data_IF_539704693734
#
_entry.id   IF_539704693734
#
_cell.length_a   1.000
_cell.length_b   1.000
_cell.length_c   1.000
_cell.angle_alpha   90.00
_cell.angle_beta   90.00
_cell.angle_gamma   90.00
#
_symmetry.space_group_name_H-M   'P 1'
#
loop_
_entity.id
_entity.type
_entity.pdbx_description
1 polymer ?
#
# COMPACT_ATOMS: atom_id res chain seq x y z
N UNK A 1 -19.51 -13.51 -4.43
CA UNK A 1 -18.09 -13.39 -3.26
C UNK A 1 -17.88 -11.90 -3.18
N UNK A 2 -18.38 -10.66 -2.21
CA UNK A 2 -18.23 -9.60 -2.25
C UNK A 2 -17.00 -9.47 -1.85
N UNK A 3 -16.34 -8.36 -2.78
CA UNK A 3 -14.92 -7.57 -2.73
C UNK A 3 -14.59 -7.85 -0.90
N UNK A 4 -13.04 -7.97 -0.28
CA UNK A 4 -13.75 -7.75 0.76
C UNK A 4 -13.86 -6.14 1.24
N UNK A 5 -14.84 -5.50 1.29
CA UNK A 5 -15.62 -4.10 1.99
C UNK A 5 -15.05 -3.74 3.07
N UNK A 6 -13.62 -2.91 2.67
CA UNK A 6 -13.39 -1.74 3.54
C UNK A 6 -14.62 -1.82 4.89
N UNK A 7 -14.21 -2.35 5.90
CA UNK A 7 -14.69 -2.04 7.34
C UNK A 7 -14.52 -1.06 8.09
N UNK A 8 -14.96 -0.11 7.30
CA UNK A 8 -15.08 1.87 7.82
C UNK A 8 -15.45 1.79 9.27
N UNK A 9 -16.42 0.57 9.85
CA UNK A 9 -16.57 0.69 11.41
C UNK A 9 -15.31 0.75 12.40
N UNK A 10 -14.37 0.07 11.95
CA UNK A 10 -13.12 0.20 12.57
C UNK A 10 -12.41 1.20 12.80
N UNK A 11 -12.58 2.35 11.92
CA UNK A 11 -11.95 3.51 11.71
C UNK A 11 -12.29 4.31 12.51
N UNK A 12 -13.86 4.67 12.68
CA UNK A 12 -14.32 4.99 13.58
C UNK A 12 -13.97 5.54 15.16
N UNK A 13 -13.96 4.38 15.48
CA UNK A 13 -13.61 4.05 17.21
C UNK A 13 -12.74 3.92 17.69
N UNK A 14 -12.09 4.96 16.84
CA UNK A 14 -10.83 5.81 17.62
C UNK A 14 -10.40 7.07 18.12
N UNK A 15 -11.04 8.07 18.27
CA UNK A 15 -11.54 9.08 17.91
C UNK A 15 -11.03 9.64 19.38
N UNK A 16 -9.50 9.79 19.44
CA UNK A 16 -9.08 11.06 20.61
C UNK A 16 -8.33 11.49 19.56
N UNK A 17 -9.21 13.18 19.67
CA UNK A 17 -8.53 14.28 19.03
C UNK A 17 -7.30 14.98 18.59
N UNK A 18 -6.35 14.34 17.65
CA UNK A 18 -5.15 15.06 17.72
C UNK A 18 -5.06 15.71 16.47
N UNK A 19 -5.51 16.82 15.57
CA UNK A 19 -6.02 17.18 14.57
C UNK A 19 -4.88 18.12 13.92
N UNK A 20 -3.58 18.42 15.27
CA UNK A 20 -2.03 18.80 14.58
C UNK A 20 -1.50 18.73 13.30
N UNK A 21 -2.01 17.27 12.98
CA UNK A 21 -1.80 16.80 11.54
C UNK A 21 -2.53 17.22 10.37
N UNK A 22 -4.02 17.96 10.90
CA UNK A 22 -5.06 17.54 9.89
C UNK A 22 -4.63 19.45 9.07
N UNK A 23 -5.04 19.75 7.67
CA UNK A 23 -4.73 20.85 7.10
C UNK A 23 -5.75 22.18 7.88
N UNK A 24 -5.31 22.88 7.74
CA UNK A 24 -5.93 24.38 8.42
C UNK A 24 -7.47 24.17 8.27
N UNK A 25 -7.65 24.11 6.81
CA UNK A 25 -8.97 24.03 6.18
C UNK A 25 -9.90 23.20 6.61
N UNK A 26 -9.61 21.98 7.37
CA UNK A 26 -10.44 20.43 7.95
C UNK A 26 -10.41 20.73 9.53
N UNK A 27 -9.26 21.37 10.18
CA UNK A 27 -9.40 21.71 11.59
C UNK A 27 -10.90 21.61 12.47
N UNK A 28 -11.61 22.15 11.83
CA UNK A 28 -13.55 22.58 12.35
C UNK A 28 -13.77 21.21 12.10
N UNK A 29 -14.11 20.48 10.95
CA UNK A 29 -14.40 19.19 10.74
C UNK A 29 -14.04 17.89 11.97
N UNK A 30 -15.16 17.02 12.18
CA UNK A 30 -15.28 16.04 12.15
C UNK A 30 -14.11 14.91 11.80
N UNK A 31 -13.92 14.61 12.24
CA UNK A 31 -13.21 12.79 11.77
C UNK A 31 -14.08 12.57 10.55
N UNK A 32 -15.31 12.23 11.04
CA UNK A 32 -16.16 11.19 10.27
C UNK A 32 -16.16 12.28 8.74
N UNK A 33 -16.16 13.62 8.85
CA UNK A 33 -16.33 14.52 7.96
C UNK A 33 -15.21 14.84 7.30
N UNK A 34 -13.72 14.72 7.72
CA UNK A 34 -12.80 14.40 7.31
C UNK A 34 -12.21 13.32 6.28
N UNK A 35 -12.51 12.18 7.01
CA UNK A 35 -12.59 10.78 6.23
C UNK A 35 -13.81 10.82 5.07
N UNK A 36 -14.75 11.75 4.99
CA UNK A 36 -15.88 11.62 3.77
C UNK A 36 -15.04 12.25 2.83
N UNK A 37 -14.08 13.63 3.48
CA UNK A 37 -13.72 14.24 1.88
C UNK A 37 -12.34 13.30 1.73
N UNK A 38 -11.80 13.20 2.25
CA UNK A 38 -10.99 11.67 1.96
C UNK A 38 -11.19 11.05 1.00
N UNK A 39 -12.40 10.43 1.17
CA UNK A 39 -12.56 9.34 0.58
C UNK A 39 -13.53 9.86 -1.08
N UNK A 40 -13.91 11.00 -1.12
CA UNK A 40 -14.27 11.53 -1.97
C UNK A 40 -12.86 12.09 -3.32
N UNK A 41 -12.27 11.89 -2.51
CA UNK A 41 -10.49 12.28 -3.40
C UNK A 41 -9.67 11.43 -3.57
N UNK A 42 -10.05 9.93 -3.54
CA UNK A 42 -9.09 8.72 -3.51
C UNK A 42 -8.99 8.77 -4.88
N UNK A 43 -7.86 8.45 -5.38
CA UNK A 43 -7.19 7.90 -6.80
C UNK A 43 -7.69 5.80 -7.07
N UNK A 44 -8.14 5.51 -8.07
CA UNK A 44 -8.08 4.52 -7.80
C UNK A 44 -6.69 3.56 -8.12
N UNK A 45 -6.26 3.73 -6.70
CA UNK A 45 -4.94 3.08 -7.05
C UNK A 45 -4.95 2.26 -5.32
N UNK A 46 -3.98 1.57 -4.69
CA UNK A 46 -3.77 0.62 -3.68
C UNK A 46 -2.11 0.52 -3.60
N UNK A 47 -1.66 0.29 -2.29
CA UNK A 47 -0.31 0.26 -1.73
C UNK A 47 0.05 -1.12 -0.98
N UNK A 48 0.62 -1.88 -1.43
CA UNK A 48 1.49 -2.99 -0.49
C UNK A 48 2.82 -2.90 0.00
N UNK A 49 2.92 -3.96 1.10
CA UNK A 49 3.95 -3.59 1.37
C UNK A 49 4.27 -5.43 2.00
N UNK A 50 5.61 -6.23 1.75
CA UNK A 50 5.28 -7.64 1.88
C UNK A 50 6.97 -7.86 3.14
N UNK A 51 6.67 -8.36 4.00
CA UNK A 51 7.52 -9.09 5.43
C UNK A 51 8.42 -7.87 5.43
N UNK A 52 8.11 -6.24 5.60
CA UNK A 52 8.75 -5.47 6.10
C UNK A 52 8.76 -5.76 8.06
N UNK A 53 10.19 -5.44 8.31
CA UNK A 53 10.44 -5.57 9.78
C UNK A 53 10.36 -4.24 10.56
N UNK A 54 10.34 -3.07 10.05
CA UNK A 54 10.59 -1.77 10.72
C UNK A 54 8.71 -1.35 10.42
N UNK A 55 8.26 -1.52 12.10
CA UNK A 55 6.87 -1.09 11.92
C UNK A 55 6.92 0.44 11.93
N UNK A 56 7.85 1.70 12.29
CA UNK A 56 8.25 2.79 11.82
C UNK A 56 7.74 3.03 10.44
N UNK A 57 8.91 2.25 9.46
CA UNK A 57 8.31 2.13 7.48
C UNK A 57 7.26 1.60 7.57
N UNK A 58 6.40 0.75 7.69
CA UNK A 58 4.94 0.62 7.39
C UNK A 58 4.27 1.88 7.73
N UNK A 59 4.48 2.25 8.88
CA UNK A 59 3.82 3.28 9.38
C UNK A 59 4.04 4.93 8.24
N UNK A 60 5.12 5.24 8.08
CA UNK A 60 5.69 5.73 7.16
C UNK A 60 4.83 5.65 5.74
N UNK A 61 4.55 4.53 5.33
CA UNK A 61 4.33 3.93 3.68
C UNK A 61 2.71 4.39 3.77
N UNK A 62 2.61 3.72 5.23
CA UNK A 62 0.57 4.03 5.39
C UNK A 62 0.35 5.61 5.09
N UNK A 63 1.49 6.80 5.62
CA UNK A 63 1.25 7.67 5.67
C UNK A 63 1.03 8.48 4.40
N UNK A 64 2.85 8.13 3.47
CA UNK A 64 2.68 8.53 2.35
C UNK A 64 1.69 7.98 1.22
N UNK A 65 1.12 7.30 1.31
CA UNK A 65 -0.02 6.35 0.51
C UNK A 65 -1.38 7.04 0.80
N UNK A 66 -1.64 7.05 2.03
CA UNK A 66 -3.27 8.52 2.11
C UNK A 66 -2.81 9.58 1.76
N UNK A 67 -1.68 10.47 1.70
CA UNK A 67 -1.21 11.88 1.44
C UNK A 67 -1.39 11.48 -0.37
N UNK A 68 -0.81 10.38 -1.06
CA UNK A 68 -0.91 10.41 -2.22
C UNK A 68 -2.62 9.92 -3.11
N UNK A 69 -3.76 9.64 -1.88
CA UNK A 69 -5.26 9.39 -1.76
C UNK A 69 -4.97 7.54 -2.55
N UNK A 70 -4.16 6.69 -2.04
CA UNK A 70 -4.80 5.63 -2.30
C UNK A 70 -6.06 5.12 -1.52
N UNK A 71 -6.62 4.27 -2.50
CA UNK A 71 -7.92 3.69 -1.67
C UNK A 71 -7.59 2.69 -0.23
N UNK A 72 -6.94 1.97 -0.20
CA UNK A 72 -6.31 0.83 0.65
C UNK A 72 -4.75 0.90 0.64
N UNK A 73 -4.28 0.15 1.71
CA UNK A 73 -3.42 -0.39 2.14
C UNK A 73 -3.22 -1.88 2.54
N UNK A 74 -2.47 -2.45 2.09
CA UNK A 74 -2.03 -3.98 2.42
C UNK A 74 -0.60 -4.32 3.44
N UNK A 75 -0.63 -4.88 4.05
CA UNK A 75 0.06 -5.00 4.63
C UNK A 75 0.34 -7.26 4.53
N UNK A 76 0.74 -7.38 4.02
CA UNK A 76 1.63 -9.33 3.52
C UNK A 76 2.23 -9.46 4.84
N UNK A 77 2.27 -10.34 6.19
CA UNK A 77 2.95 -10.42 7.21
C UNK A 77 2.60 -9.89 8.67
N UNK A 78 3.27 -10.32 9.72
CA UNK A 78 3.01 -10.32 11.00
C UNK A 78 2.94 -8.96 11.77
N UNK A 79 4.25 -8.21 11.26
CA UNK A 79 4.01 -6.98 11.81
C UNK A 79 2.92 -6.58 11.64
N UNK A 80 3.18 -5.40 12.56
CA UNK A 80 2.37 -3.91 13.13
C UNK A 80 2.64 -2.94 12.48
N UNK A 81 2.12 -1.88 11.98
CA UNK A 81 2.54 -0.64 12.16
C UNK A 81 2.62 -0.03 13.23
N UNK A 82 3.54 1.08 13.20
CA UNK A 82 3.61 1.83 14.92
C UNK A 82 2.82 3.21 14.48
N UNK A 83 2.06 3.67 15.26
CA UNK A 83 0.71 4.32 15.07
C UNK A 83 1.37 6.18 15.02
N UNK A 84 2.68 6.20 15.61
CA UNK A 84 3.71 7.24 15.67
C UNK A 84 3.90 7.95 14.45
N UNK A 85 4.16 6.44 13.54
CA UNK A 85 5.26 6.79 12.42
C UNK A 85 3.54 7.19 10.93
N UNK A 86 2.63 6.78 11.40
CA UNK A 86 1.27 7.56 10.62
C UNK A 86 1.06 8.61 10.76
N UNK A 87 0.82 9.35 12.00
CA UNK A 87 0.56 10.55 12.47
C UNK A 87 -0.68 10.71 12.64
N UNK A 88 -1.65 9.81 12.25
CA UNK A 88 -3.30 9.86 12.11
C UNK A 88 -3.64 9.40 10.94
N UNK A 89 -2.85 9.13 9.98
CA UNK A 89 -3.05 9.04 8.36
C UNK A 89 -3.91 7.84 8.68
N UNK A 90 -3.77 6.82 9.60
CA UNK A 90 -4.21 5.43 10.24
C UNK A 90 -5.33 5.82 10.00
N UNK A 91 -5.75 7.12 10.39
CA UNK A 91 -7.37 7.19 10.01
C UNK A 91 -8.07 7.45 8.68
N UNK A 92 -7.43 7.72 7.92
CA UNK A 92 -8.01 8.48 6.97
C UNK A 92 -7.59 7.26 5.41
N UNK A 93 -7.23 6.11 5.43
CA UNK A 93 -6.69 5.32 4.58
C UNK A 93 -7.36 3.42 5.45
N UNK A 94 -7.76 2.91 4.36
CA UNK A 94 -8.15 1.39 4.71
C UNK A 94 -6.85 0.77 4.45
N UNK A 95 -6.79 -0.14 5.45
CA UNK A 95 -5.61 -1.24 6.26
C UNK A 95 -6.24 -1.79 6.20
N UNK A 96 -5.86 -3.26 5.69
CA UNK A 96 -5.72 -4.74 5.94
C UNK A 96 -4.54 -5.12 5.78
N UNK A 97 -4.82 -5.79 6.84
CA UNK A 97 -3.22 -6.92 6.79
C UNK A 97 -4.04 -8.37 6.93
N UNK A 98 -2.95 -9.20 6.37
CA UNK A 98 -2.88 -10.41 6.10
C UNK A 98 -1.50 -11.31 6.80
N UNK A 99 -1.96 -12.22 7.43
CA UNK A 99 -1.09 -12.81 8.35
C UNK A 99 -0.78 -14.21 7.97
N UNK A 100 0.20 -14.58 7.99
CA UNK A 100 0.48 -16.11 7.63
C UNK A 100 0.96 -17.14 9.04
N UNK A 101 0.55 -18.30 9.30
CA UNK A 101 0.83 -18.21 10.17
C UNK A 101 1.45 -19.56 10.25
N UNK A 102 2.05 -19.98 9.10
CA UNK A 102 2.96 -20.85 8.81
C UNK A 102 4.13 -19.91 8.27
N UNK A 103 5.44 -19.91 8.55
CA UNK A 103 6.74 -18.39 8.16
C UNK A 103 6.97 -19.57 6.94
N UNK A 104 6.96 -21.04 6.79
CA UNK A 104 7.97 -21.71 5.78
C UNK A 104 7.01 -22.15 4.21
N UNK A 105 5.62 -21.69 4.52
CA UNK A 105 4.93 -21.62 3.15
C UNK A 105 4.27 -20.18 3.04
N UNK A 106 4.86 -19.49 3.93
CA UNK A 106 4.08 -17.85 3.88
C UNK A 106 4.61 -17.38 2.44
N UNK A 107 5.69 -17.44 1.53
CA UNK A 107 5.77 -17.11 0.43
C UNK A 107 4.55 -17.37 -0.58
N UNK A 108 4.70 -18.60 -0.55
CA UNK A 108 3.09 -19.38 -1.25
C UNK A 108 1.81 -18.47 -1.10
N UNK A 109 1.75 -18.26 0.23
CA UNK A 109 0.34 -17.73 0.57
C UNK A 109 0.46 -16.13 0.26
N UNK A 110 1.71 -15.72 0.21
CA UNK A 110 1.48 -14.05 -0.08
C UNK A 110 1.13 -14.34 -1.35
N UNK A 111 2.36 -15.06 -2.67
CA UNK A 111 1.60 -14.85 -3.72
C UNK A 111 -0.15 -15.55 -4.18
N UNK A 112 -0.54 -16.68 -3.62
CA UNK A 112 -1.86 -17.08 -3.89
C UNK A 112 -2.76 -15.66 -3.39
N UNK A 113 -2.07 -15.21 -2.42
CA UNK A 113 -3.21 -13.95 -1.83
C UNK A 113 -3.20 -12.74 -3.14
N UNK A 114 -1.88 -12.52 -3.48
CA UNK A 114 -1.85 -11.41 -4.44
C UNK A 114 -2.62 -11.77 -5.49
N UNK A 115 -2.73 -13.30 -6.43
CA UNK A 115 -3.64 -13.71 -7.40
C UNK A 115 -4.65 -13.52 -6.87
N UNK A 116 -5.13 -14.08 -6.14
CA UNK A 116 -6.89 -13.05 -5.63
C UNK A 116 -7.03 -11.83 -5.79
N UNK A 117 -6.44 -11.30 -5.88
CA UNK A 117 -6.50 -9.85 -5.60
C UNK A 117 -6.84 -9.35 -7.23
N UNK A 118 -5.78 -10.14 -8.03
CA UNK A 118 -5.97 -9.64 -9.24
C UNK A 118 -7.54 -9.64 -9.68
N UNK A 119 -8.43 -10.18 -9.49
CA UNK A 119 -9.77 -9.89 -9.66
C UNK A 119 -10.58 -8.60 -9.79
N UNK A 120 -9.50 -7.13 -8.76
CA UNK A 120 -10.15 -6.41 -9.18
C UNK A 120 -8.39 -5.35 -9.50
N UNK A 121 -7.78 -5.70 -9.08
CA UNK A 121 -6.38 -4.99 -9.37
C UNK A 121 -5.56 -5.62 -10.61
N UNK A 122 -4.98 -4.93 -10.94
CA UNK A 122 -3.48 -5.15 -11.39
C UNK A 122 -2.44 -4.93 -10.32
N UNK A 123 -1.87 -6.16 -10.19
CA UNK A 123 -0.79 -6.30 -9.37
C UNK A 123 0.77 -6.08 -10.34
N UNK A 124 1.10 -4.72 -9.63
CA UNK A 124 2.80 -4.17 -10.05
C UNK A 124 3.88 -3.95 -8.87
N UNK A 125 4.63 -5.20 -8.97
CA UNK A 125 5.93 -5.12 -8.52
C UNK A 125 6.54 -4.19 -8.57
N UNK A 126 7.03 -3.42 -7.26
CA UNK A 126 7.81 -2.62 -7.26
C UNK A 126 9.41 -2.85 -7.06
N UNK A 127 10.31 -3.23 -8.16
CA UNK A 127 11.56 -4.00 -8.10
C UNK A 127 11.94 -3.13 -9.46
N UNK A 128 13.78 -3.93 -8.95
CA UNK A 128 14.57 -3.32 -10.30
C UNK A 128 14.56 -4.31 -11.00
N UNK A 129 14.65 -3.84 -12.68
CA UNK A 129 14.38 -4.45 -13.82
C UNK A 129 13.08 -4.06 -14.35
N UNK A 130 12.07 -3.51 -14.14
CA UNK A 130 10.57 -3.80 -14.36
C UNK A 130 11.16 -2.06 -15.13
N UNK A 131 9.44 -1.97 -15.86
CA UNK A 131 9.11 -0.76 -16.51
C UNK A 131 10.07 0.28 -15.32
N UNK A 132 10.73 1.38 -15.97
CA UNK A 132 11.17 2.54 -15.51
C UNK A 132 9.77 3.16 -14.89
N UNK A 133 9.46 3.98 -13.62
CA UNK A 133 8.48 5.56 -13.59
C UNK A 133 9.11 6.27 -14.61
N UNK A 134 8.03 6.98 -14.92
CA UNK A 134 8.03 8.24 -15.96
C UNK A 134 8.62 8.26 -16.79
N UNK A 135 8.70 6.89 -17.46
CA UNK A 135 9.43 6.43 -18.97
C UNK A 135 7.71 7.07 -19.73
N UNK A 136 8.02 6.96 -20.71
CA UNK A 136 6.77 6.73 -22.20
C UNK A 136 6.26 5.68 -21.70
N UNK A 137 7.33 4.14 -21.73
CA UNK A 137 6.07 2.85 -21.46
C UNK A 137 5.27 2.92 -20.50
N UNK A 138 5.99 3.33 -19.31
CA UNK A 138 5.43 3.25 -18.22
C UNK A 138 3.68 4.04 -17.79
N UNK A 139 4.04 5.31 -18.60
CA UNK A 139 2.66 6.03 -18.92
C UNK A 139 1.17 4.90 -19.84
N UNK A 140 2.16 5.02 -20.74
CA UNK A 140 0.98 3.40 -21.97
C UNK A 140 0.46 2.56 -21.04
N UNK A 141 1.64 2.12 -20.44
CA UNK A 141 1.23 0.59 -19.36
C UNK A 141 -0.01 1.43 -18.57
N UNK A 142 0.14 2.19 -17.61
CA UNK A 142 -0.52 2.85 -16.55
C UNK A 142 -2.00 3.15 -17.12
N UNK A 143 -1.89 4.01 -18.56
CA UNK A 143 -3.37 4.83 -19.32
C UNK A 143 -4.37 3.51 -19.97
N UNK A 144 -3.42 2.43 -20.44
CA UNK A 144 -3.94 1.60 -21.08
C UNK A 144 -3.95 0.00 -20.79
N UNK A 145 -3.56 -0.35 -20.18
CA UNK A 145 -3.40 -1.85 -19.04
C UNK A 145 -3.78 -1.96 -17.48
N UNK A 146 -3.55 -1.02 -17.02
CA UNK A 146 -3.71 -1.09 -15.78
C UNK A 146 -4.92 -0.97 -15.03
N UNK A 147 -6.02 -1.32 -14.19
CA UNK A 147 -6.94 -1.03 -13.60
C UNK A 147 -6.57 -1.31 -12.02
N UNK A 148 -7.48 -0.30 -11.24
CA UNK A 148 -6.55 -0.10 -10.10
C UNK A 148 -5.67 -0.59 -8.97
N UNK A 149 -4.52 -0.39 -10.04
CA UNK A 149 -3.35 -1.02 -10.05
C UNK A 149 -2.79 -0.81 -8.41
N UNK A 150 -2.43 -2.25 -7.84
CA UNK A 150 -1.84 -2.12 -6.55
C UNK A 150 -0.19 -2.73 -6.39
N UNK A 151 0.58 -1.43 -6.07
CA UNK A 151 1.63 -1.35 -6.19
C UNK A 151 2.53 -2.00 -4.76
N UNK A 152 3.27 -2.86 -4.91
CA UNK A 152 3.83 -3.89 -4.14
C UNK A 152 5.44 -3.40 -4.21
N UNK A 153 5.52 -3.12 -2.54
CA UNK A 153 6.95 -3.38 -2.27
C UNK A 153 7.44 -4.24 -1.33
N UNK A 154 9.05 -5.01 -1.44
CA UNK A 154 9.72 -5.90 -0.63
C UNK A 154 10.06 -5.43 0.49
N UNK A 155 10.64 -6.14 1.47
CA UNK A 155 11.21 -6.10 2.27
C UNK A 155 12.37 -5.29 2.00
N UNK A 156 13.13 -4.74 2.88
CA UNK A 156 14.59 -3.55 2.76
C UNK A 156 15.39 -4.80 2.75
N UNK A 157 15.27 -6.02 3.52
CA UNK A 157 16.81 -6.73 3.31
C UNK A 157 16.76 -8.52 2.13
N UNK A 158 15.57 -8.50 1.80
CA UNK A 158 15.83 -9.72 1.27
C UNK A 158 14.06 -9.54 0.04
N UNK A 159 13.79 -7.82 -0.31
CA UNK A 159 13.21 -7.80 -1.27
C UNK A 159 11.67 -8.39 -1.48
N UNK A 160 11.50 -8.89 -2.51
CA UNK A 160 10.39 -9.61 -2.96
C UNK A 160 10.56 -10.96 -2.65
N UNK A 161 9.40 -11.90 -2.35
CA UNK A 161 9.46 -13.28 -2.21
C UNK A 161 9.86 -13.73 -3.63
N UNK A 162 10.50 -14.88 -4.50
CA UNK A 162 10.81 -15.27 -4.99
C UNK A 162 9.45 -15.86 -5.67
N UNK A 163 8.64 -16.04 -5.42
CA UNK A 163 7.81 -16.96 -5.96
C UNK A 163 6.43 -15.51 -6.57
N UNK A 164 6.26 -14.50 -5.50
CA UNK A 164 6.01 -13.53 -5.76
C UNK A 164 6.92 -12.79 -7.02
N UNK A 165 8.22 -12.58 -6.97
CA UNK A 165 8.92 -11.94 -8.27
C UNK A 165 8.89 -12.63 -9.80
N UNK A 166 8.78 -13.80 -9.51
CA UNK A 166 8.49 -14.73 -10.62
C UNK A 166 7.10 -15.06 -11.49
N UNK A 167 6.65 -14.25 -10.86
CA UNK A 167 4.70 -14.56 -11.17
C UNK A 167 4.46 -13.76 -12.46
N UNK A 168 4.27 -14.18 -13.40
CA UNK A 168 4.15 -13.92 -14.99
C UNK A 168 2.54 -12.71 -15.42
N UNK A 169 2.09 -13.12 -14.20
CA UNK A 169 0.61 -12.18 -13.91
C UNK A 169 0.64 -10.94 -13.73
N UNK A 170 2.13 -10.67 -12.89
CA UNK A 170 2.27 -9.33 -12.19
C UNK A 170 2.95 -8.08 -13.09
N UNK A 171 2.84 -7.12 -12.69
CA UNK A 171 3.49 -6.29 -13.89
C UNK A 171 4.78 -6.12 -13.13
N UNK A 172 5.73 -5.26 -13.62
CA UNK A 172 7.07 -5.19 -12.89
C UNK A 172 7.39 -3.20 -13.55
N UNK A 173 7.72 -2.16 -12.54
CA UNK A 173 8.17 -1.39 -12.17
C UNK A 173 9.32 -1.12 -11.63
N UNK A 174 10.20 -0.06 -11.97
CA UNK A 174 11.27 0.00 -11.17
C UNK A 174 10.86 1.59 -10.83
N UNK A 175 11.93 2.16 -9.76
CA UNK A 175 12.10 3.42 -9.60
C UNK A 175 13.61 4.05 -10.27
N UNK A 176 13.79 5.23 -10.98
CA UNK A 176 14.69 4.80 -11.47
C UNK A 176 16.21 5.60 -10.39
N UNK A 177 16.72 4.37 -10.06
CA UNK A 177 17.98 4.72 -8.86
C UNK A 177 19.26 5.50 -9.23
N UNK A 178 19.56 7.13 -9.29
CA UNK A 178 21.02 7.51 -9.58
C UNK A 178 21.85 7.32 -8.32
N UNK A 179 22.85 6.91 -8.36
CA UNK A 179 23.99 6.79 -7.06
C UNK A 179 24.30 5.53 -7.08
N UNK A 180 24.99 4.88 -5.88
CA UNK A 180 25.55 3.44 -5.31
C UNK A 180 24.71 2.80 -4.12
N UNK A 181 23.47 3.29 -3.66
CA UNK A 181 22.76 2.74 -2.82
C UNK A 181 22.06 1.96 -3.43
N UNK A 182 21.03 0.56 -3.11
CA UNK A 182 20.70 -0.54 -3.97
C UNK A 182 19.24 0.27 -3.92
N UNK A 183 18.94 0.69 -2.70
CA UNK A 183 17.64 0.61 -2.42
C UNK A 183 17.09 2.48 -1.75
N UNK A 184 15.56 2.51 -1.83
CA UNK A 184 15.26 3.56 -0.78
C UNK A 184 14.83 3.06 0.48
N UNK A 185 14.41 4.07 1.25
CA UNK A 185 13.90 3.43 2.52
C UNK A 185 12.71 4.05 2.33
#
# INVERSE_FOLDING_TARGET
MENPMVNYSKIIANTASNHYNVRDEYKNNTVEQNVAITMSEQRRFSVGCINITGELNIGMMIRSACLLGAENFYIFGRKKFDKRSTVGAEKYINIVQYNFDDPIHADESINERLEYLLKWNSVVLCEHGGTEIGSHKARLLYKEELENPLFIFGSESHGLPIAVAENPHFYKMSIPQRGVLRSFN
#
